data_IF_761105693045
#
_entry.id   IF_761105693045
#
_cell.length_a   1.000
_cell.length_b   1.000
_cell.length_c   1.000
_cell.angle_alpha   90.00
_cell.angle_beta   90.00
_cell.angle_gamma   90.00
#
_symmetry.space_group_name_H-M   'P 1'
#
loop_
_entity.id
_entity.type
_entity.pdbx_description
1 polymer ?
#
# COMPACT_ATOMS: atom_id res chain seq x y z
N UNK A 1 -8.02 -2.32 2.43
CA UNK A 1 -7.75 -0.59 1.88
C UNK A 1 -6.98 -0.34 0.64
N UNK A 2 -5.34 -0.47 1.48
CA UNK A 2 -4.43 -0.29 0.61
C UNK A 2 -3.58 -1.04 1.12
N UNK A 3 -3.24 -2.38 0.72
CA UNK A 3 -2.48 -3.58 0.49
C UNK A 3 -1.88 -4.07 -0.57
N UNK A 4 -0.92 -5.48 -0.88
CA UNK A 4 -0.88 -5.57 -1.91
C UNK A 4 -2.01 -6.92 -2.41
N UNK A 5 -2.85 -7.08 -1.63
CA UNK A 5 -3.72 -7.80 -1.77
C UNK A 5 -5.36 -7.57 -2.45
N UNK A 6 -4.94 -6.06 -2.44
CA UNK A 6 -5.91 -4.98 -3.13
C UNK A 6 -5.56 -4.66 -4.11
N UNK A 7 -4.33 -4.87 -4.44
CA UNK A 7 -4.03 -4.77 -6.22
C UNK A 7 -4.04 -6.08 -6.75
N UNK A 8 -5.38 -6.05 -7.72
CA UNK A 8 -5.63 -7.06 -9.01
C UNK A 8 -4.81 -6.57 -10.15
N UNK A 9 -3.88 -7.19 -10.90
CA UNK A 9 -3.01 -7.44 -12.13
C UNK A 9 -3.72 -8.65 -12.99
N UNK A 10 -3.80 -8.16 -14.52
CA UNK A 10 -4.55 -9.46 -15.47
C UNK A 10 -3.46 -8.47 -16.65
N UNK A 11 -3.29 -9.94 -17.25
CA UNK A 11 -2.12 -9.44 -18.15
C UNK A 11 -3.33 -9.33 -19.36
N UNK A 12 -3.26 -8.47 -20.47
CA UNK A 12 -3.87 -8.28 -21.45
C UNK A 12 -3.08 -8.64 -22.41
N UNK A 13 -3.23 -9.91 -23.37
CA UNK A 13 -2.74 -10.49 -24.32
C UNK A 13 -2.48 -9.97 -26.24
N UNK A 14 -3.79 -8.82 -25.85
CA UNK A 14 -4.05 -8.65 -27.49
C UNK A 14 -3.97 -6.89 -26.67
N UNK A 15 -3.26 -6.61 -26.02
CA UNK A 15 -2.64 -5.09 -26.17
C UNK A 15 -1.23 -4.97 -25.87
N UNK A 16 -0.48 -4.45 -26.90
CA UNK A 16 1.54 -4.13 -26.39
C UNK A 16 1.37 -2.70 -25.53
N UNK A 17 2.34 -2.81 -24.49
CA UNK A 17 2.45 -1.45 -24.01
C UNK A 17 3.37 -0.56 -24.76
N UNK A 18 3.13 0.63 -24.57
CA UNK A 18 3.82 1.96 -25.01
C UNK A 18 5.53 1.61 -25.28
N UNK A 19 6.00 0.31 -25.08
CA UNK A 19 7.47 -0.22 -25.11
C UNK A 19 7.63 -1.38 -25.75
N UNK A 20 6.43 -1.98 -26.37
CA UNK A 20 6.38 -2.73 -27.44
C UNK A 20 6.20 -4.59 -26.26
N UNK A 21 6.05 -4.23 -25.01
CA UNK A 21 6.26 -5.27 -24.09
C UNK A 21 4.85 -5.28 -24.10
N UNK A 22 4.25 -6.59 -22.78
CA UNK A 22 3.58 -7.26 -22.22
C UNK A 22 2.67 -6.10 -21.45
N UNK A 23 1.68 -5.94 -21.90
CA UNK A 23 0.38 -4.94 -20.83
C UNK A 23 -0.48 -5.69 -20.50
N UNK A 24 -0.58 -4.91 -18.87
CA UNK A 24 -1.83 -5.21 -17.72
C UNK A 24 -1.94 -3.96 -17.26
N UNK A 25 -3.67 -4.93 -16.92
CA UNK A 25 -4.86 -4.06 -16.11
C UNK A 25 -4.50 -4.10 -15.24
N UNK A 26 -4.52 -3.30 -14.60
CA UNK A 26 -4.13 -2.94 -12.74
C UNK A 26 -5.39 -2.29 -12.34
N UNK A 27 -6.13 -2.87 -11.20
CA UNK A 27 -7.08 -2.33 -10.44
C UNK A 27 -6.80 -2.55 -9.38
N UNK A 28 -7.47 -1.29 -8.36
CA UNK A 28 -7.85 -1.42 -6.90
C UNK A 28 -9.30 -1.93 -6.62
N UNK A 29 -9.01 -2.47 -6.13
CA UNK A 29 -10.24 -3.31 -5.90
C UNK A 29 -10.06 -3.45 -3.78
N UNK A 30 -11.54 -4.37 -3.22
CA UNK A 30 -11.86 -4.09 -2.14
C UNK A 30 -11.88 -2.33 -1.79
N UNK A 31 -13.13 -1.94 -1.88
CA UNK A 31 -13.27 -0.32 -1.76
C UNK A 31 -14.16 0.00 -0.19
N UNK A 32 -14.24 -1.17 0.04
CA UNK A 32 -15.24 -1.17 1.94
C UNK A 32 -14.75 -0.06 2.54
N UNK A 33 -12.96 -0.02 2.87
CA UNK A 33 -13.33 1.23 4.04
C UNK A 33 -12.36 2.27 2.87
N UNK A 34 -13.34 2.45 1.98
CA UNK A 34 -12.94 3.92 1.80
C UNK A 34 -13.62 5.33 1.95
N UNK A 35 -12.75 6.21 2.08
CA UNK A 35 -12.93 7.28 2.59
C UNK A 35 -12.12 8.85 2.37
N UNK A 36 -12.73 9.75 2.89
CA UNK A 36 -11.70 10.83 2.62
C UNK A 36 -10.61 11.04 3.75
N UNK A 37 -9.72 10.42 3.67
CA UNK A 37 -8.40 10.57 4.56
C UNK A 37 -7.68 11.64 4.28
N UNK A 38 -6.59 11.70 5.24
CA UNK A 38 -5.34 12.30 5.21
C UNK A 38 -4.43 11.80 4.22
N UNK A 39 -3.73 12.58 3.52
CA UNK A 39 -2.74 11.86 2.37
C UNK A 39 -1.76 11.06 2.76
N UNK A 40 -1.35 11.38 4.14
CA UNK A 40 -0.59 10.15 4.49
C UNK A 40 -1.22 9.14 4.88
N UNK A 41 -2.58 8.82 4.78
CA UNK A 41 -3.26 7.64 5.29
C UNK A 41 -2.96 6.46 4.25
N UNK A 42 -2.41 6.17 3.25
CA UNK A 42 -2.21 5.08 2.34
C UNK A 42 -0.71 4.76 2.60
N UNK A 43 0.03 5.34 3.25
CA UNK A 43 1.32 5.35 3.21
C UNK A 43 1.52 4.88 4.68
N UNK A 44 0.83 4.95 5.80
CA UNK A 44 -0.11 4.24 6.86
C UNK A 44 -0.27 3.34 7.09
N UNK A 45 -1.56 2.97 6.14
CA UNK A 45 -1.75 1.68 6.00
C UNK A 45 -0.86 0.42 4.76
N UNK A 46 -0.33 0.96 4.33
CA UNK A 46 0.84 0.22 3.72
C UNK A 46 1.80 0.03 4.66
N UNK A 47 2.44 0.84 5.51
CA UNK A 47 3.50 0.55 6.95
C UNK A 47 2.40 -0.59 7.66
N UNK A 48 1.00 -0.63 8.07
CA UNK A 48 0.33 -1.24 8.89
C UNK A 48 0.80 -2.53 9.13
N UNK A 49 1.32 -3.20 8.06
CA UNK A 49 1.48 -4.58 8.09
C UNK A 49 3.00 -5.09 9.47
N UNK A 50 3.63 -4.36 9.17
CA UNK A 50 4.68 -3.84 10.07
C UNK A 50 4.50 -4.21 11.92
N UNK A 51 3.75 -5.52 11.98
CA UNK A 51 4.67 -5.98 12.94
C UNK A 51 5.56 -7.45 12.52
N UNK A 52 6.65 -6.72 13.32
CA UNK A 52 7.71 -7.40 12.72
C UNK A 52 7.89 -8.72 12.51
N UNK A 53 6.42 -9.74 12.77
CA UNK A 53 5.93 -10.86 12.96
C UNK A 53 5.95 -11.66 11.38
N UNK A 54 5.41 -10.70 9.95
CA UNK A 54 5.26 -11.19 8.86
C UNK A 54 6.77 -11.22 8.00
N UNK A 55 7.72 -11.34 8.69
CA UNK A 55 9.04 -11.70 7.26
C UNK A 55 8.66 -11.95 5.68
N UNK A 56 9.14 -11.93 4.85
CA UNK A 56 8.72 -11.68 3.60
C UNK A 56 7.69 -10.89 2.43
N UNK A 57 7.21 -9.94 3.24
CA UNK A 57 6.21 -8.68 2.59
C UNK A 57 7.17 -7.67 2.26
N UNK A 58 7.47 -7.96 0.64
CA UNK A 58 8.27 -6.91 -0.11
C UNK A 58 7.42 -6.16 0.00
N UNK A 59 6.38 -5.83 0.02
CA UNK A 59 5.55 -4.84 -0.11
C UNK A 59 5.74 -3.37 0.10
N UNK A 60 5.65 -2.91 1.58
CA UNK A 60 6.31 -2.44 2.23
C UNK A 60 7.47 -1.48 1.48
N UNK A 61 8.68 -2.20 0.84
CA UNK A 61 9.17 -1.24 0.34
C UNK A 61 9.44 -0.70 -1.41
N UNK A 62 8.31 -1.79 -1.92
CA UNK A 62 7.47 -1.27 -3.38
C UNK A 62 6.46 -0.33 -2.77
N UNK A 63 6.03 -0.46 -2.29
CA UNK A 63 5.00 0.90 -1.54
C UNK A 63 5.65 1.89 -1.92
N UNK A 64 6.63 2.44 -1.24
CA UNK A 64 7.38 3.71 -1.42
C UNK A 64 8.48 4.11 -2.78
N UNK A 65 8.02 2.76 -3.93
CA UNK A 65 8.86 3.82 -5.19
C UNK A 65 7.80 4.39 -5.28
N UNK A 66 6.32 4.19 -5.09
CA UNK A 66 5.18 4.96 -5.82
C UNK A 66 4.19 5.60 -5.13
N UNK A 67 4.45 5.64 -3.92
CA UNK A 67 3.11 6.55 -2.48
C UNK A 67 4.76 7.50 -2.15
N UNK A 68 4.24 8.41 -1.81
CA UNK A 68 4.73 9.57 -1.39
C UNK A 68 4.89 9.02 0.12
N UNK A 69 6.14 9.27 0.81
CA UNK A 69 6.40 9.08 2.07
C UNK A 69 7.03 9.83 3.16
N UNK A 70 5.95 9.24 3.98
CA UNK A 70 6.31 10.39 5.45
C UNK A 70 7.09 9.96 6.41
N UNK A 71 7.66 10.22 6.84
CA UNK A 71 8.78 9.08 7.77
C UNK A 71 7.99 9.58 9.17
N UNK A 72 8.35 11.03 9.11
CA UNK A 72 8.00 11.56 10.55
C UNK A 72 6.60 11.72 10.75
N UNK A 73 5.44 12.08 9.98
CA UNK A 73 3.88 11.91 10.11
C UNK A 73 3.75 9.82 10.45
N UNK A 74 4.46 8.75 9.56
CA UNK A 74 4.68 7.17 10.13
C UNK A 74 4.78 7.54 11.55
N UNK A 75 5.80 7.97 12.00
CA UNK A 75 6.44 8.15 13.49
C UNK A 75 5.69 8.51 14.17
N UNK A 76 5.19 9.37 14.23
CA UNK A 76 3.87 9.97 15.33
C UNK A 76 2.74 8.86 14.93
N UNK A 77 2.05 8.86 14.06
CA UNK A 77 0.96 7.73 13.85
C UNK A 77 1.37 6.41 14.86
N UNK A 78 2.52 5.87 14.65
CA UNK A 78 3.12 4.73 15.21
C UNK A 78 3.18 4.87 17.02
N UNK A 79 3.44 6.06 17.56
CA UNK A 79 3.22 6.64 18.82
C UNK A 79 1.98 6.62 19.47
N UNK A 80 1.30 7.31 18.39
CA UNK A 80 -0.55 7.25 18.86
C UNK A 80 -1.09 5.64 18.90
N UNK A 81 -0.70 4.93 17.77
CA UNK A 81 -1.56 3.51 17.79
C UNK A 81 -1.19 3.00 18.81
N UNK A 82 0.48 2.73 19.40
CA UNK A 82 1.12 2.20 20.44
C UNK A 82 0.27 2.76 22.27
N UNK A 83 0.36 3.80 21.93
CA UNK A 83 -0.53 4.26 23.58
C UNK A 83 -2.36 4.47 23.15
N UNK A 84 -3.02 4.01 21.79
CA UNK A 84 -4.27 3.74 22.52
C UNK A 84 -4.28 2.29 22.31
N UNK A 85 -3.44 1.45 22.22
CA UNK A 85 -3.65 -0.20 22.10
C UNK A 85 -3.03 -0.37 23.41
N UNK A 86 -2.73 0.28 24.25
CA UNK A 86 -2.59 0.22 26.30
C UNK A 86 -2.17 -1.27 26.26
N UNK A 87 -0.57 -1.11 26.64
CA UNK A 87 0.21 -1.90 27.43
C UNK A 87 0.84 -1.03 28.74
#
# INVERSE_FOLDING_TARGET
MFNGKNILVAENPNRINDQGGRSFDIALVDWTNAGWYPDFWEFFRAASPMGFEYGEDDWFWRAQEFLQVWPAKLAIMRMIDKDHRGY
#
